data_IF_395376520527
#
_entry.id   IF_395376520527
#
_cell.length_a   1.000
_cell.length_b   1.000
_cell.length_c   1.000
_cell.angle_alpha   90.00
_cell.angle_beta   90.00
_cell.angle_gamma   90.00
#
_symmetry.space_group_name_H-M   'P 1'
#
loop_
_entity.id
_entity.type
_entity.pdbx_description
1 polymer ?
#
# COMPACT_ATOMS: atom_id res chain seq x y z
N UNK A 1 2.80 6.47 2.09
CA UNK A 1 2.51 5.99 0.49
C UNK A 1 4.03 6.73 -0.26
N UNK A 2 4.48 8.13 0.27
CA UNK A 2 5.55 8.81 -0.15
C UNK A 2 6.71 8.20 0.08
N UNK A 3 7.27 7.19 1.23
CA UNK A 3 8.53 7.08 1.69
C UNK A 3 8.38 5.55 0.64
N UNK A 4 7.55 4.79 -0.12
CA UNK A 4 7.36 3.86 -1.31
C UNK A 4 7.55 4.20 -2.53
N UNK A 5 7.05 5.34 -2.91
CA UNK A 5 7.22 5.93 -3.89
C UNK A 5 8.34 6.60 -4.42
N UNK A 6 9.40 6.98 -3.07
CA UNK A 6 10.30 7.67 -3.43
C UNK A 6 11.73 6.64 -3.63
N UNK A 7 10.98 5.51 -3.69
CA UNK A 7 11.97 4.47 -4.53
C UNK A 7 12.14 4.39 -5.86
N UNK A 8 10.39 4.49 -6.29
CA UNK A 8 10.32 4.31 -7.51
C UNK A 8 10.85 5.66 -8.74
N UNK A 9 10.55 6.70 -7.92
CA UNK A 9 11.26 7.96 -8.28
C UNK A 9 12.87 7.86 -8.52
N UNK A 10 13.42 7.39 -7.38
CA UNK A 10 14.78 7.48 -8.00
C UNK A 10 15.21 6.37 -8.45
N UNK A 11 14.53 5.17 -8.21
CA UNK A 11 15.21 3.60 -9.22
C UNK A 11 14.46 4.01 -10.87
N UNK A 12 13.66 4.68 -11.10
CA UNK A 12 12.47 4.34 -12.23
C UNK A 12 12.77 5.39 -13.17
N UNK A 13 12.76 7.01 -12.71
CA UNK A 13 13.00 7.63 -13.58
C UNK A 13 14.40 8.22 -14.75
N UNK A 14 14.48 8.48 -16.19
CA UNK A 14 15.41 8.65 -16.21
C UNK A 14 16.69 9.97 -15.78
N UNK A 15 17.57 10.09 -15.69
CA UNK A 15 18.40 11.09 -15.69
C UNK A 15 17.74 12.49 -15.90
N UNK A 16 17.06 12.72 -16.97
CA UNK A 16 16.05 13.67 -17.07
C UNK A 16 14.74 13.90 -16.25
N UNK A 17 14.32 12.73 -16.24
CA UNK A 17 12.67 12.70 -15.24
C UNK A 17 13.28 12.79 -14.29
N UNK A 18 14.08 13.08 -13.73
CA UNK A 18 14.46 12.44 -12.09
C UNK A 18 15.33 14.44 -11.75
N UNK A 19 15.62 14.99 -12.89
CA UNK A 19 15.98 16.71 -12.75
C UNK A 19 14.51 17.24 -12.78
N UNK A 20 13.80 16.46 -13.46
CA UNK A 20 12.30 17.24 -13.81
C UNK A 20 11.40 17.18 -12.40
N UNK A 21 11.29 16.09 -11.64
CA UNK A 21 10.12 15.38 -11.17
C UNK A 21 10.89 15.28 -9.23
N UNK A 22 11.92 15.20 -8.95
CA UNK A 22 12.82 15.21 -7.96
C UNK A 22 12.59 16.45 -7.36
N UNK A 23 12.61 17.80 -7.60
CA UNK A 23 12.67 19.38 -6.91
C UNK A 23 11.26 19.69 -6.48
N UNK A 24 10.09 18.85 -7.79
CA UNK A 24 8.82 18.80 -7.42
C UNK A 24 8.06 18.15 -6.12
N UNK A 25 9.29 17.26 -5.92
CA UNK A 25 9.35 16.55 -4.31
C UNK A 25 9.77 17.35 -3.43
N UNK A 26 10.94 17.63 -3.22
CA UNK A 26 11.78 18.05 -2.38
C UNK A 26 11.24 19.07 -2.24
N UNK A 27 11.30 20.20 -3.09
CA UNK A 27 11.44 21.89 -2.61
C UNK A 27 10.01 22.47 -1.61
N UNK A 28 8.84 21.00 -1.97
CA UNK A 28 7.56 21.32 -1.18
C UNK A 28 7.50 20.44 -0.29
N UNK A 29 7.40 21.08 0.63
CA UNK A 29 6.98 19.95 2.24
C UNK A 29 6.14 19.52 2.57
N UNK A 30 4.74 20.35 1.17
CA UNK A 30 3.30 19.16 1.42
C UNK A 30 3.32 18.55 0.24
N UNK A 31 4.36 18.17 -0.80
CA UNK A 31 4.19 17.53 -1.60
C UNK A 31 3.82 15.90 -1.31
N UNK A 32 3.29 15.35 -2.19
CA UNK A 32 3.02 13.84 -2.24
C UNK A 32 3.12 12.93 -3.64
N UNK A 33 2.83 11.90 -3.12
CA UNK A 33 3.16 11.42 -4.48
C UNK A 33 1.72 9.94 -4.52
N UNK A 34 1.04 9.68 -5.33
CA UNK A 34 0.01 8.58 -5.48
C UNK A 34 0.38 7.47 -6.54
N UNK A 35 0.48 6.34 -6.85
CA UNK A 35 -0.05 5.74 -7.44
C UNK A 35 -0.99 4.84 -8.22
N UNK A 36 -1.25 5.36 -9.17
CA UNK A 36 -2.81 4.72 -9.80
C UNK A 36 -2.94 3.17 -10.65
N UNK A 37 -3.14 2.25 -10.15
CA UNK A 37 -3.43 1.29 -10.33
C UNK A 37 -4.91 0.70 -10.20
N UNK A 38 -5.82 0.40 -9.29
CA UNK A 38 -7.11 0.26 -9.03
C UNK A 38 -7.97 0.79 -9.98
N UNK A 39 -8.64 0.72 -10.21
CA UNK A 39 -9.86 0.79 -11.41
C UNK A 39 -11.24 0.32 -10.53
N UNK A 40 -12.37 0.81 -10.53
CA UNK A 40 -13.48 0.79 -10.10
C UNK A 40 -13.97 -0.89 -10.52
N UNK A 41 -13.84 -1.78 -11.66
CA UNK A 41 -13.35 -2.71 -12.13
C UNK A 41 -12.68 -3.91 -11.87
N UNK A 42 -11.39 -3.12 -11.20
CA UNK A 42 -9.94 -3.97 -11.36
C UNK A 42 -9.14 -3.57 -9.98
N UNK A 43 -9.23 -4.51 -9.59
CA UNK A 43 -8.08 -4.47 -8.21
C UNK A 43 -7.38 -5.62 -8.25
N UNK A 44 -8.11 -6.73 -7.54
CA UNK A 44 -6.90 -8.10 -7.31
C UNK A 44 -6.19 -8.58 -8.60
N UNK A 45 -7.05 -8.23 -10.10
CA UNK A 45 -6.74 -8.64 -11.18
C UNK A 45 -5.42 -8.03 -11.67
N UNK A 46 -4.93 -6.85 -11.17
CA UNK A 46 -3.66 -6.17 -11.10
C UNK A 46 -2.84 -6.90 -10.18
N UNK A 47 -2.97 -7.00 -9.41
CA UNK A 47 -2.08 -7.80 -8.59
C UNK A 47 -1.88 -9.52 -8.94
N UNK A 48 -2.90 -10.31 -9.07
CA UNK A 48 -3.24 -11.31 -9.82
C UNK A 48 -3.76 -11.57 -11.36
N UNK A 49 -2.69 -11.08 -12.08
CA UNK A 49 -3.12 -11.00 -13.66
C UNK A 49 -4.40 -11.71 -14.21
N UNK A 50 -5.39 -11.49 -14.78
CA UNK A 50 -6.34 -12.70 -15.83
C UNK A 50 -5.45 -12.75 -16.99
N UNK A 51 -5.90 -14.21 -17.26
CA UNK A 51 -4.75 -14.25 -18.41
C UNK A 51 -5.86 -14.29 -19.85
N UNK A 52 -7.04 -13.39 -19.65
CA UNK A 52 -7.78 -12.88 -20.45
C UNK A 52 -7.65 -10.72 -20.67
N UNK A 53 -8.14 -10.38 -22.10
CA UNK A 53 -8.01 -9.64 -22.65
C UNK A 53 -8.91 -8.51 -21.42
N UNK A 54 -10.10 -8.67 -20.52
CA UNK A 54 -10.57 -7.92 -19.96
C UNK A 54 -10.34 -7.97 -18.85
N UNK A 55 -9.31 -8.99 -18.39
CA UNK A 55 -9.19 -8.60 -16.59
C UNK A 55 -8.00 -7.38 -16.93
N UNK A 56 -7.74 -6.88 -15.18
CA UNK A 56 -7.27 -5.75 -15.09
C UNK A 56 -7.55 -4.37 -15.00
N UNK A 57 -6.69 -3.55 -15.51
CA UNK A 57 -7.18 -2.16 -15.23
C UNK A 57 -7.13 -2.23 -17.40
N UNK A 58 -8.23 -1.21 -17.16
CA UNK A 58 -8.48 -0.49 -18.17
C UNK A 58 -8.52 0.84 -19.10
N UNK A 59 -8.36 1.59 -18.13
CA UNK A 59 -7.56 2.83 -18.45
C UNK A 59 -6.72 2.84 -19.70
N UNK A 60 -7.22 3.78 -21.11
CA UNK A 60 -6.52 3.33 -21.96
C UNK A 60 -5.92 4.70 -22.26
N UNK A 61 -4.31 4.33 -22.88
CA UNK A 61 -3.59 5.44 -23.30
C UNK A 61 -3.18 5.08 -24.37
N UNK A 62 -3.47 5.63 -25.78
CA UNK A 62 -3.29 5.46 -27.26
C UNK A 62 -2.25 6.58 -27.65
N UNK A 63 -1.07 6.39 -28.37
CA UNK A 63 -0.20 7.28 -28.81
C UNK A 63 -0.59 8.03 -29.92
N UNK A 64 -0.73 9.84 -29.32
CA UNK A 64 -0.97 10.26 -30.95
C UNK A 64 0.12 11.18 -30.98
N UNK A 65 1.11 11.05 -31.96
CA UNK A 65 2.20 11.93 -31.96
C UNK A 65 3.58 11.62 -30.95
N UNK A 66 4.33 12.87 -30.59
CA UNK A 66 4.79 12.88 -29.43
C UNK A 66 3.93 12.58 -27.75
N UNK A 67 3.19 12.52 -27.62
CA UNK A 67 1.70 12.62 -26.84
C UNK A 67 1.51 11.17 -26.47
N UNK A 68 0.77 10.94 -25.60
CA UNK A 68 0.13 9.77 -24.99
C UNK A 68 -1.42 10.79 -24.65
N UNK A 69 -2.80 9.93 -25.13
CA UNK A 69 -3.97 10.56 -25.12
C UNK A 69 -5.07 9.43 -24.03
N UNK A 70 -5.10 9.78 -22.56
CA UNK A 70 -5.27 8.61 -21.51
C UNK A 70 -7.03 9.36 -21.70
N UNK A 71 -7.57 8.02 -20.72
CA UNK A 71 -8.65 7.94 -21.29
C UNK A 71 -9.53 7.34 -20.32
N UNK A 72 -10.09 7.29 -19.16
CA UNK A 72 -10.71 6.44 -17.95
C UNK A 72 -10.40 6.79 -16.55
N UNK A 73 -10.31 6.18 -15.64
CA UNK A 73 -10.39 6.60 -14.11
C UNK A 73 -9.54 5.68 -13.05
N UNK A 74 -8.92 6.31 -12.07
CA UNK A 74 -8.25 5.07 -11.51
C UNK A 74 -9.23 5.13 -9.90
N UNK A 75 -9.34 4.65 -9.39
CA UNK A 75 -10.07 4.41 -7.65
C UNK A 75 -9.43 3.90 -6.62
N UNK A 76 -10.10 4.59 -5.72
CA UNK A 76 -9.07 4.85 -4.12
C UNK A 76 -8.03 5.09 -4.04
N UNK A 77 -7.14 6.27 -5.31
CA UNK A 77 -5.81 6.33 -5.33
C UNK A 77 -6.12 6.80 -3.47
N UNK A 78 -4.78 6.20 -2.63
CA UNK A 78 -4.36 6.86 -1.60
C UNK A 78 -3.39 8.21 -2.05
N UNK A 79 -4.08 9.00 -1.64
CA UNK A 79 -3.36 10.49 -1.27
C UNK A 79 -3.52 11.35 -2.42
N UNK A 80 -4.16 10.68 -3.41
CA UNK A 80 -4.61 11.53 -4.92
C UNK A 80 -5.42 12.93 -4.89
N UNK A 81 -6.12 12.81 -3.85
CA UNK A 81 -6.80 14.04 -3.32
C UNK A 81 -5.87 15.82 -3.05
N UNK A 82 -4.38 15.11 -3.08
CA UNK A 82 -3.37 16.47 -2.76
C UNK A 82 -2.19 15.67 -3.61
N UNK A 83 -1.79 15.00 -4.16
CA UNK A 83 -0.71 14.16 -4.79
C UNK A 83 -0.52 15.53 -6.08
N UNK A 84 0.43 15.77 -6.20
CA UNK A 84 0.93 16.52 -7.10
C UNK A 84 2.19 15.85 -8.24
N UNK A 85 2.53 14.36 -7.46
CA UNK A 85 3.31 13.72 -9.06
C UNK A 85 2.48 12.17 -8.58
N UNK A 86 2.36 11.71 -9.93
CA UNK A 86 1.16 10.44 -10.06
C UNK A 86 1.85 9.61 -10.88
N UNK A 87 2.39 8.37 -10.43
CA UNK A 87 2.39 7.31 -11.01
C UNK A 87 1.21 6.47 -11.53
N UNK A 88 1.12 6.04 -12.89
CA UNK A 88 -0.45 5.92 -13.37
C UNK A 88 -0.28 4.68 -14.34
N UNK A 89 -0.53 3.82 -14.01
CA UNK A 89 -0.32 2.42 -15.37
C UNK A 89 -1.97 2.61 -15.96
N UNK A 90 -1.68 2.40 -17.05
CA UNK A 90 -2.38 2.94 -18.55
C UNK A 90 -2.36 1.70 -19.80
N UNK A 91 -3.55 1.22 -20.16
CA UNK A 91 -3.21 0.12 -21.09
C UNK A 91 -2.84 0.33 -22.59
N UNK A 92 -2.13 0.32 -22.90
CA UNK A 92 -1.27 0.44 -24.33
C UNK A 92 -1.95 -0.35 -25.29
N UNK A 93 -1.94 -1.50 -25.21
CA UNK A 93 -2.48 -2.66 -25.64
C UNK A 93 -3.57 -3.44 -25.33
N UNK A 94 -4.87 -3.23 -25.87
CA UNK A 94 -6.11 -3.90 -25.30
C UNK A 94 -6.32 -5.29 -25.74
N UNK A 95 -5.30 -6.00 -26.74
CA UNK A 95 -5.72 -7.43 -27.22
C UNK A 95 -4.84 -8.20 -26.75
N UNK A 96 -3.92 -7.84 -25.49
CA UNK A 96 -3.05 -8.72 -24.81
C UNK A 96 -3.46 -8.67 -23.43
N UNK A 97 -3.60 -9.94 -22.34
CA UNK A 97 -3.52 -9.35 -20.92
C UNK A 97 -3.15 -8.21 -20.45
N UNK A 98 -3.24 -7.60 -18.77
CA UNK A 98 -2.53 -6.43 -18.21
C UNK A 98 -0.88 -6.67 -18.10
N UNK A 99 -0.58 -8.41 -17.99
CA UNK A 99 0.45 -8.34 -17.47
C UNK A 99 1.48 -7.93 -18.94
N UNK A 100 0.75 -7.76 -20.39
CA UNK A 100 1.71 -7.81 -21.64
C UNK A 100 1.26 -6.47 -22.23
N UNK A 101 0.09 -5.70 -21.16
CA UNK A 101 -0.87 -4.59 -22.30
C UNK A 101 -0.53 -3.12 -22.18
N UNK A 102 -0.14 -2.94 -20.49
CA UNK A 102 0.14 -2.40 -19.58
C UNK A 102 1.65 -1.04 -19.48
N UNK A 103 1.34 0.31 -19.73
CA UNK A 103 2.56 1.11 -19.84
C UNK A 103 2.41 1.92 -18.34
N UNK A 104 3.88 2.11 -17.86
CA UNK A 104 3.39 3.01 -16.72
C UNK A 104 4.00 4.51 -16.70
N UNK A 105 3.41 5.19 -15.79
CA UNK A 105 3.23 7.25 -16.58
C UNK A 105 3.68 7.61 -15.24
N UNK A 106 4.99 8.85 -15.30
CA UNK A 106 4.81 9.63 -14.58
C UNK A 106 4.25 10.86 -15.10
N UNK A 107 3.21 11.62 -14.09
CA UNK A 107 2.22 12.86 -14.43
C UNK A 107 1.92 13.93 -13.15
N UNK A 108 2.28 14.88 -13.90
CA UNK A 108 1.81 16.07 -12.59
C UNK A 108 0.26 16.05 -12.80
N UNK A 109 -0.15 16.83 -11.94
CA UNK A 109 -1.88 17.45 -11.69
C UNK A 109 -1.78 18.13 -12.64
N UNK A 110 -1.21 19.09 -13.13
CA UNK A 110 -0.98 20.15 -14.54
C UNK A 110 -1.82 19.59 -15.71
N UNK A 111 -1.59 18.33 -15.91
CA UNK A 111 -1.88 17.91 -16.92
C UNK A 111 -3.22 18.19 -17.51
N UNK A 112 -3.33 19.09 -18.71
CA UNK A 112 -4.94 19.31 -19.20
C UNK A 112 -5.51 17.55 -19.47
N UNK A 113 -6.78 17.62 -19.47
CA UNK A 113 -7.58 16.27 -19.25
C UNK A 113 -7.84 15.37 -18.15
N UNK A 114 -6.67 16.31 -17.16
CA UNK A 114 -6.53 15.29 -15.48
C UNK A 114 -7.54 15.95 -14.72
N UNK A 115 -8.74 15.29 -13.90
CA UNK A 115 -9.28 15.71 -12.70
C UNK A 115 -8.83 15.11 -11.79
N UNK A 116 -9.58 15.56 -10.37
CA UNK A 116 -9.73 14.84 -8.99
C UNK A 116 -11.07 14.58 -9.11
N UNK A 117 -11.81 13.25 -8.67
CA UNK A 117 -12.89 12.90 -8.76
C UNK A 117 -13.26 13.12 -7.23
N UNK A 118 -14.16 11.83 -6.86
CA UNK A 118 -14.71 11.82 -5.52
C UNK A 118 -13.61 11.33 -4.52
N UNK A 119 -13.39 11.91 -3.66
CA UNK A 119 -12.44 12.02 -2.06
C UNK A 119 -13.28 10.92 -1.52
N UNK A 120 -13.03 9.50 -0.79
CA UNK A 120 -13.53 8.42 -0.50
C UNK A 120 -13.72 8.67 0.88
N UNK A 121 -14.82 9.31 1.45
CA UNK A 121 -15.12 8.56 3.35
C UNK A 121 -14.57 7.08 3.31
N UNK A 122 -13.57 7.10 4.21
CA UNK A 122 -12.91 5.59 5.10
C UNK A 122 -13.36 5.85 6.41
N UNK A 123 -13.47 4.54 6.55
CA UNK A 123 -13.77 4.43 8.18
C UNK A 123 -12.07 4.56 9.15
N UNK A 124 -11.07 3.78 8.71
CA UNK A 124 -9.59 4.65 9.01
C UNK A 124 -8.70 4.98 8.63
N UNK A 125 -7.19 5.26 8.49
CA UNK A 125 -6.52 5.56 8.25
C UNK A 125 -7.41 6.74 6.95
N UNK A 126 -8.07 7.58 7.85
CA UNK A 126 -8.60 9.04 7.07
C UNK A 126 -7.41 9.98 6.45
N UNK A 127 -6.24 10.21 6.76
CA UNK A 127 -5.34 10.76 6.48
C UNK A 127 -4.58 10.94 5.29
N UNK A 128 -4.97 9.52 5.09
CA UNK A 128 -4.87 9.52 3.64
C UNK A 128 -5.70 8.87 3.32
N UNK A 129 -5.64 10.67 2.27
CA UNK A 129 -7.13 11.31 1.76
C UNK A 129 -7.06 10.01 -0.18
N UNK A 130 -7.62 8.99 -0.15
CA UNK A 130 -7.95 8.29 -1.10
C UNK A 130 -9.17 9.38 -2.06
N UNK A 131 -8.71 9.39 -3.54
CA UNK A 131 -9.62 10.09 -4.60
C UNK A 131 -9.28 9.12 -5.73
N UNK A 132 -10.54 9.76 -6.80
CA UNK A 132 -10.92 8.82 -7.79
C UNK A 132 -9.98 9.99 -8.45
N UNK A 133 -8.87 9.13 -9.75
CA UNK A 133 -8.54 9.86 -10.65
C UNK A 133 -9.22 9.70 -11.82
N UNK A 134 -9.33 11.12 -12.49
CA UNK A 134 -10.33 10.81 -13.76
C UNK A 134 -9.46 11.85 -15.12
N UNK A 135 -9.59 10.77 -15.97
CA UNK A 135 -8.59 11.21 -17.47
C UNK A 135 -9.34 11.43 -18.61
N UNK A 136 -9.81 12.35 -19.15
CA UNK A 136 -10.68 13.00 -20.47
C UNK A 136 -9.83 13.86 -21.38
N UNK A 137 -9.49 13.14 -22.36
CA UNK A 137 -8.43 13.10 -23.35
C UNK A 137 -7.29 13.56 -22.51
N UNK A 138 -6.77 12.98 -21.42
CA UNK A 138 -5.63 13.58 -21.00
C UNK A 138 -4.18 13.29 -21.64
N UNK A 139 -3.50 14.60 -21.70
CA UNK A 139 -2.42 14.22 -22.62
C UNK A 139 -1.00 14.69 -21.78
N UNK A 140 -0.29 13.67 -22.30
CA UNK A 140 1.33 12.81 -21.34
C UNK A 140 1.51 12.73 -22.27
N UNK A 141 3.00 13.76 -22.48
CA UNK A 141 4.17 13.51 -23.02
C UNK A 141 4.65 12.04 -23.29
N UNK A 142 5.62 11.88 -24.13
CA UNK A 142 6.62 10.23 -24.49
C UNK A 142 7.12 10.52 -23.22
N UNK A 143 8.05 11.92 -22.78
CA UNK A 143 9.10 12.01 -22.30
C UNK A 143 9.04 11.26 -20.60
N UNK A 144 7.54 11.19 -20.42
CA UNK A 144 6.69 11.00 -19.13
C UNK A 144 6.63 9.48 -18.65
N UNK A 145 6.75 9.03 -19.83
CA UNK A 145 6.59 7.32 -19.44
C UNK A 145 7.77 6.76 -18.74
N UNK A 146 7.34 5.83 -18.21
CA UNK A 146 8.62 5.16 -17.28
C UNK A 146 9.02 4.19 -17.26
N UNK A 147 8.03 3.39 -18.07
CA UNK A 147 8.07 1.54 -18.55
C UNK A 147 8.96 1.84 -20.08
N UNK A 148 9.21 0.91 -20.54
CA UNK A 148 9.08 0.12 -22.01
C UNK A 148 7.48 0.35 -22.51
N UNK A 149 7.10 1.00 -23.38
CA UNK A 149 5.27 0.28 -23.96
C UNK A 149 5.06 -1.17 -23.62
N UNK A 150 4.22 -1.25 -23.30
CA UNK A 150 3.54 -2.71 -22.85
C UNK A 150 4.43 -3.36 -21.39
N UNK A 151 5.45 -2.93 -20.66
CA UNK A 151 6.22 -3.25 -20.19
C UNK A 151 6.06 -3.23 -18.44
N UNK A 152 5.08 -2.57 -18.18
CA UNK A 152 4.67 -2.03 -16.58
C UNK A 152 4.62 -2.10 -15.64
N UNK A 153 3.62 -3.22 -16.24
CA UNK A 153 3.31 -4.26 -14.85
C UNK A 153 4.47 -5.05 -14.47
N UNK A 154 5.41 -5.87 -15.20
CA UNK A 154 6.56 -6.79 -14.96
C UNK A 154 7.24 -5.80 -14.30
N UNK A 155 7.47 -4.57 -14.79
CA UNK A 155 8.64 -3.61 -14.73
C UNK A 155 8.34 -3.23 -13.13
N UNK A 156 7.50 -2.89 -12.81
CA UNK A 156 7.00 -2.14 -11.54
C UNK A 156 6.83 -3.56 -10.36
N UNK A 157 6.68 -4.63 -10.97
CA UNK A 157 6.54 -5.93 -9.62
C UNK A 157 8.29 -5.85 -9.66
N UNK A 158 9.33 -5.89 -10.37
CA UNK A 158 10.98 -6.03 -9.50
C UNK A 158 11.37 -4.85 -8.79
N UNK A 159 10.45 -3.87 -8.70
CA UNK A 159 10.58 -2.67 -7.50
C UNK A 159 10.27 -3.80 -6.33
N UNK A 160 8.29 -3.41 -6.36
CA UNK A 160 8.06 -3.74 -5.40
C UNK A 160 8.29 -4.85 -4.54
N UNK A 161 8.83 -5.77 -5.06
CA UNK A 161 9.03 -7.13 -4.89
C UNK A 161 10.02 -6.87 -3.53
N UNK A 162 11.31 -6.27 -3.67
CA UNK A 162 11.87 -5.78 -2.31
C UNK A 162 11.53 -5.31 -1.42
N UNK A 163 10.82 -4.22 -1.70
CA UNK A 163 9.80 -3.26 -0.93
C UNK A 163 8.61 -3.56 -0.34
N UNK A 164 8.32 -4.85 0.14
CA UNK A 164 7.08 -5.54 0.35
C UNK A 164 7.18 -5.47 2.02
N UNK A 165 8.60 -5.76 2.57
CA UNK A 165 8.55 -5.22 4.04
C UNK A 165 8.36 -4.27 4.54
N UNK A 166 8.09 -3.39 3.57
CA UNK A 166 8.12 -1.41 4.23
C UNK A 166 6.59 -1.85 4.80
N UNK A 167 5.52 -2.14 3.66
CA UNK A 167 3.70 -1.88 4.17
C UNK A 167 3.53 -2.60 5.37
N UNK A 168 4.15 -3.84 6.11
CA UNK A 168 3.97 -4.18 6.72
C UNK A 168 4.50 -3.48 8.32
N UNK A 169 5.37 -2.66 7.73
CA UNK A 169 5.68 -2.18 9.37
C UNK A 169 4.49 -0.82 10.19
N UNK A 170 3.15 -0.68 9.27
CA UNK A 170 1.69 0.26 9.23
C UNK A 170 1.68 -0.67 10.32
N UNK A 171 1.59 -2.00 10.48
CA UNK A 171 0.50 -3.12 11.24
C UNK A 171 1.10 -3.22 12.22
N UNK A 172 2.24 -3.20 12.43
CA UNK A 172 3.63 -3.32 13.76
C UNK A 172 3.09 -2.02 14.05
N UNK A 173 3.12 -0.19 13.45
CA UNK A 173 2.68 0.79 13.87
C UNK A 173 1.87 0.97 14.77
N UNK A 174 0.71 0.39 14.28
CA UNK A 174 -0.52 0.88 14.79
C UNK A 174 -0.94 -0.05 15.79
N UNK A 175 -0.42 -1.26 15.99
CA UNK A 175 -0.64 -2.13 17.24
C UNK A 175 0.21 -1.86 18.01
N UNK A 176 1.89 -1.34 18.27
CA UNK A 176 1.82 -1.34 19.33
C UNK A 176 1.69 -0.14 20.19
N UNK A 177 1.22 1.24 18.88
CA UNK A 177 0.34 2.17 19.57
C UNK A 177 -0.67 1.81 20.30
N UNK A 178 -1.88 1.30 19.96
CA UNK A 178 -2.91 0.89 20.79
C UNK A 178 -2.33 0.23 21.80
N UNK A 179 -1.34 -0.94 21.73
CA UNK A 179 -1.20 -1.34 23.10
C UNK A 179 -0.50 -0.36 24.24
N UNK A 180 0.89 0.79 23.49
CA UNK A 180 1.18 1.50 24.49
C UNK A 180 -0.24 2.18 25.54
N UNK A 181 -0.79 2.51 24.47
CA UNK A 181 -2.27 3.72 25.09
C UNK A 181 -3.09 2.44 26.00
N UNK A 182 -3.38 1.14 25.96
CA UNK A 182 -3.65 0.32 26.43
C UNK A 182 -3.51 -0.29 27.83
N UNK A 183 -1.66 -0.01 27.78
CA UNK A 183 -0.92 -0.12 28.79
C UNK A 183 -1.54 1.03 29.82
N UNK A 184 -1.16 2.43 29.39
CA UNK A 184 -1.23 3.15 30.09
C UNK A 184 -2.59 3.62 30.60
N UNK A 185 -4.14 3.91 30.14
CA UNK A 185 -5.22 3.27 30.23
C UNK A 185 -5.07 1.93 31.72
N UNK A 186 -4.61 0.92 31.50
CA UNK A 186 -4.51 -0.29 32.43
C UNK A 186 -4.06 0.49 34.02
N UNK A 187 -3.34 1.19 33.87
CA UNK A 187 -2.46 1.54 35.02
C UNK A 187 -3.25 2.58 35.81
N UNK A 188 -3.95 3.39 35.07
CA UNK A 188 -4.72 4.45 35.82
C UNK A 188 -5.80 4.04 36.02
N UNK A 189 -7.11 3.30 35.11
CA UNK A 189 -7.96 3.03 35.44
C UNK A 189 -7.94 2.35 36.55
N UNK A 190 -8.68 2.71 37.42
CA UNK A 190 -9.32 1.81 38.94
C UNK A 190 -10.83 1.27 38.92
N UNK A 191 -10.38 -0.01 39.34
CA UNK A 191 -12.17 -0.69 39.14
C UNK A 191 -11.67 -1.67 40.07
N UNK A 192 -12.91 -2.47 40.61
CA UNK A 192 -12.72 -3.29 41.95
C UNK A 192 -12.02 -2.81 43.11
N UNK A 193 -11.88 -1.75 43.34
CA UNK A 193 -10.46 -0.99 44.29
C UNK A 193 -9.01 -1.17 43.75
N UNK A 194 -8.94 -1.57 42.71
CA UNK A 194 -7.47 -1.49 42.12
C UNK A 194 -7.47 -1.09 40.88
N UNK A 195 -5.96 -0.30 40.51
CA UNK A 195 -5.78 -0.06 38.78
C UNK A 195 -6.16 -1.33 38.47
N UNK A 196 -6.63 -1.79 37.05
CA UNK A 196 -6.91 -2.58 36.22
C UNK A 196 -6.14 -3.51 35.78
N UNK A 197 -4.61 -3.17 35.18
CA UNK A 197 -3.21 -4.09 35.64
C UNK A 197 -3.13 -5.14 36.02
N UNK A 198 -3.92 -4.66 37.61
CA UNK A 198 -3.21 -5.40 38.71
C UNK A 198 -4.58 -7.16 38.40
N UNK A 199 -5.39 -6.80 37.71
CA UNK A 199 -6.49 -7.67 37.48
C UNK A 199 -5.45 -8.92 36.47
N UNK A 200 -5.51 -10.32 36.55
CA UNK A 200 -4.90 -11.53 36.11
C UNK A 200 -5.45 -11.43 34.46
N UNK A 201 -6.28 -11.39 33.91
CA UNK A 201 -6.85 -11.14 32.80
C UNK A 201 -6.75 -9.95 31.82
N UNK A 202 -6.12 -9.10 32.69
CA UNK A 202 -5.45 -7.46 31.95
C UNK A 202 -4.46 -7.71 31.67
N UNK A 203 -3.37 -8.22 32.74
CA UNK A 203 -2.32 -8.77 32.26
C UNK A 203 -1.67 -9.92 31.32
N UNK A 204 -2.80 -10.37 31.58
CA UNK A 204 -2.91 -11.43 30.32
C UNK A 204 -2.80 -11.24 28.77
N UNK A 205 -3.83 -10.50 28.77
CA UNK A 205 -4.33 -9.79 27.49
C UNK A 205 -2.96 -9.32 27.11
N UNK A 206 -2.38 -8.20 27.73
CA UNK A 206 -1.33 -7.03 27.69
C UNK A 206 0.13 -7.74 26.89
N UNK A 207 0.01 -9.04 27.89
CA UNK A 207 1.65 -10.41 27.40
C UNK A 207 1.12 -10.50 25.79
N UNK A 208 0.09 -11.17 25.61
CA UNK A 208 -0.58 -11.95 23.89
C UNK A 208 -0.21 -10.81 23.24
N UNK A 209 -0.64 -9.26 23.58
CA UNK A 209 -0.24 -8.37 22.60
C UNK A 209 1.51 -8.35 22.37
N UNK A 210 2.07 -8.10 23.51
CA UNK A 210 3.23 -7.42 23.35
C UNK A 210 4.05 -9.00 22.48
N UNK A 211 4.21 -9.97 22.83
CA UNK A 211 4.50 -11.28 22.41
C UNK A 211 3.99 -10.94 20.55
N UNK A 212 3.22 -10.78 19.97
CA UNK A 212 1.66 -10.66 18.83
C UNK A 212 2.99 -9.27 18.38
N UNK A 213 3.15 -8.51 18.80
CA UNK A 213 3.61 -6.94 18.30
C UNK A 213 5.30 -7.26 18.08
N UNK A 214 5.83 -7.84 19.06
CA UNK A 214 7.57 -8.28 19.12
C UNK A 214 7.39 -9.50 17.81
N UNK A 215 6.83 -10.56 17.52
CA UNK A 215 7.07 -11.66 16.74
C UNK A 215 6.92 -10.83 15.76
N UNK A 216 5.65 -9.98 14.91
CA UNK A 216 5.55 -9.38 13.89
C UNK A 216 6.35 -8.30 13.99
N UNK A 217 7.17 -7.99 14.66
CA UNK A 217 8.65 -6.63 14.62
C UNK A 217 9.76 -7.79 13.89
N UNK A 218 9.82 -8.78 14.84
CA UNK A 218 10.94 -9.55 14.05
C UNK A 218 11.12 -9.84 12.76
N UNK A 219 9.67 -10.54 12.57
CA UNK A 219 9.55 -10.67 10.87
C UNK A 219 9.75 -9.85 10.00
N UNK A 220 9.24 -8.65 10.20
CA UNK A 220 9.68 -7.16 9.30
C UNK A 220 10.56 -6.97 9.44
N UNK A 221 11.73 -7.23 10.40
CA UNK A 221 13.21 -6.95 10.58
C UNK A 221 14.40 -7.76 9.57
N UNK A 222 13.77 -9.00 9.80
CA UNK A 222 14.24 -10.22 9.03
C UNK A 222 13.65 -10.12 7.78
N UNK A 223 12.76 -9.62 7.12
CA UNK A 223 12.67 -9.60 5.89
C UNK A 223 13.19 -8.51 5.58
N UNK A 224 12.94 -7.18 5.96
CA UNK A 224 13.97 -5.59 5.05
C UNK A 224 15.46 -6.40 5.57
N UNK A 225 16.53 -7.15 6.61
CA UNK A 225 17.55 -7.42 6.09
C UNK A 225 17.69 -8.51 5.30
N UNK A 226 16.91 -9.42 4.51
CA UNK A 226 17.00 -10.18 3.43
C UNK A 226 16.94 -9.22 2.10
N UNK A 227 16.38 -8.27 2.46
CA UNK A 227 15.98 -7.18 1.46
C UNK A 227 16.88 -6.64 0.69
N UNK A 228 17.91 -6.21 1.65
CA UNK A 228 18.78 -5.59 1.74
C UNK A 228 20.68 -5.92 1.39
N UNK A 229 20.76 -7.41 2.00
CA UNK A 229 21.76 -8.17 1.73
C UNK A 229 21.22 -9.36 0.87
N UNK A 230 20.24 -9.92 0.48
CA UNK A 230 20.37 -10.74 -0.73
C UNK A 230 20.47 -10.19 -2.17
N UNK A 231 21.33 -10.70 -2.46
CA UNK A 231 21.36 -10.84 -3.92
C UNK A 231 20.65 -11.36 -4.88
N UNK A 232 20.42 -10.77 -6.28
CA UNK A 232 19.00 -11.01 -7.11
C UNK A 232 18.36 -12.58 -6.92
N UNK A 233 19.66 -13.35 -7.20
CA UNK A 233 19.83 -15.07 -7.33
C UNK A 233 19.42 -15.33 -6.04
N UNK A 234 19.68 -14.82 -4.62
CA UNK A 234 19.21 -15.39 -3.53
C UNK A 234 17.88 -14.46 -2.86
N UNK A 235 17.27 -13.74 -3.33
CA UNK A 235 16.09 -12.95 -2.91
C UNK A 235 15.34 -13.65 -2.73
N UNK A 236 14.74 -14.26 -1.35
CA UNK A 236 13.26 -15.15 -1.08
C UNK A 236 12.50 -14.06 -1.35
N UNK A 237 11.07 -13.57 -2.04
CA UNK A 237 10.07 -13.06 -2.02
C UNK A 237 9.16 -13.36 -1.07
N UNK A 238 9.59 -14.90 -0.51
CA UNK A 238 7.90 -15.43 0.88
C UNK A 238 8.71 -14.16 1.52
N UNK A 239 9.95 -13.93 2.14
CA UNK A 239 10.06 -13.41 3.00
C UNK A 239 9.58 -11.88 3.04
N UNK A 240 8.97 -11.08 2.39
CA UNK A 240 8.16 -9.86 2.35
C UNK A 240 7.31 -10.15 2.34
N UNK A 241 6.16 -11.11 1.11
CA UNK A 241 5.23 -11.97 1.82
C UNK A 241 4.44 -12.28 3.41
N UNK A 242 5.17 -12.81 3.71
CA UNK A 242 5.14 -13.53 5.01
C UNK A 242 4.86 -12.61 6.23
N UNK A 243 5.95 -11.76 6.33
CA UNK A 243 5.69 -10.40 7.04
C UNK A 243 4.76 -9.55 6.82
N UNK A 244 4.28 -9.14 5.40
CA UNK A 244 2.93 -8.29 5.47
C UNK A 244 1.75 -9.10 5.79
N UNK A 245 2.36 -10.12 6.02
CA UNK A 245 0.35 -11.41 5.82
C UNK A 245 0.18 -11.44 7.28
N UNK A 246 1.58 -11.44 8.29
CA UNK A 246 1.81 -11.68 9.85
C UNK A 246 1.44 -10.37 10.15
N UNK A 247 1.85 -9.05 9.79
CA UNK A 247 1.88 -7.98 10.79
C UNK A 247 0.39 -7.43 10.48
N UNK A 248 -0.44 -7.57 8.90
CA UNK A 248 -1.48 -7.11 8.60
C UNK A 248 -2.43 -7.53 9.62
N UNK A 249 -2.21 -8.76 9.64
CA UNK A 249 -3.76 -9.95 10.52
C UNK A 249 -3.31 -9.58 11.95
N UNK A 250 -2.14 -9.88 12.80
CA UNK A 250 -2.04 -9.26 14.62
C UNK A 250 -2.62 -8.02 14.30
N UNK A 251 -2.98 -6.75 13.69
CA UNK A 251 -2.89 -5.35 14.12
C UNK A 251 -4.13 -5.52 14.17
N UNK A 252 -5.86 -5.61 13.54
CA UNK A 252 -6.68 -5.79 13.82
C UNK A 252 -6.86 -6.39 14.99
N UNK A 253 -6.21 -7.53 15.64
CA UNK A 253 -6.67 -8.42 16.70
C UNK A 253 -5.66 -8.06 18.23
N UNK A 254 -4.84 -7.23 17.44
CA UNK A 254 -4.14 -6.16 19.04
C UNK A 254 -5.17 -5.43 19.02
N UNK A 255 -5.53 -4.25 17.88
CA UNK A 255 -6.67 -3.37 18.08
C UNK A 255 -7.83 -3.45 18.91
N UNK A 256 -8.25 -4.72 18.61
CA UNK A 256 -9.46 -5.02 19.73
C UNK A 256 -9.09 -5.26 20.98
N UNK A 257 -8.21 -6.02 21.27
CA UNK A 257 -7.70 -6.28 22.74
C UNK A 257 -7.61 -4.99 23.19
N UNK A 258 -7.03 -4.18 22.25
CA UNK A 258 -6.62 -2.63 23.25
C UNK A 258 -7.61 -2.19 23.51
N UNK A 259 -9.02 -1.76 22.53
CA UNK A 259 -10.16 -1.36 22.62
C UNK A 259 -11.36 -2.22 23.83
N UNK A 260 -10.89 -3.50 23.89
CA UNK A 260 -11.70 -3.93 25.32
C UNK A 260 -11.12 -4.12 26.27
N UNK A 261 -9.73 -3.64 26.82
CA UNK A 261 -8.97 -2.87 28.27
C UNK A 261 -9.51 -1.64 28.40
N UNK A 262 -10.05 -1.22 27.46
CA UNK A 262 -10.98 0.17 27.58
C UNK A 262 -12.05 0.42 27.81
N UNK A 263 -13.07 -0.83 27.77
CA UNK A 263 -14.27 -1.07 28.12
C UNK A 263 -14.75 -0.72 27.35
N UNK A 264 -15.85 0.23 27.79
CA UNK A 264 -17.19 0.90 26.87
C UNK A 264 -16.74 2.32 26.44
N UNK A 265 -15.85 2.63 26.83
CA UNK A 265 -14.72 3.92 26.89
C UNK A 265 -13.90 3.53 25.25
N UNK A 266 -13.61 2.22 24.96
CA UNK A 266 -12.84 1.86 24.00
C UNK A 266 -13.64 2.14 22.75
N UNK A 267 -14.96 2.41 23.14
CA UNK A 267 -15.60 2.72 21.78
C UNK A 267 -16.29 4.06 21.53
N UNK A 268 -16.00 4.89 22.72
CA UNK A 268 -16.33 6.16 22.54
C UNK A 268 -14.99 7.24 21.68
N UNK A 269 -15.46 7.76 20.93
CA UNK A 269 -14.69 8.73 19.92
C UNK A 269 -13.82 9.81 20.56
N UNK A 270 -13.99 10.02 22.34
CA UNK A 270 -12.65 10.47 22.93
C UNK A 270 -11.46 9.51 23.52
N UNK A 271 -11.47 8.23 23.16
CA UNK A 271 -10.25 7.93 23.46
C UNK A 271 -9.97 7.11 22.74
N UNK A 272 -8.34 6.86 22.08
CA UNK A 272 -7.55 6.64 21.07
C UNK A 272 -7.56 5.16 20.64
N UNK A 273 -8.51 4.35 21.27
CA UNK A 273 -8.21 2.53 20.86
C UNK A 273 -9.59 2.41 19.69
N UNK A 274 -10.36 3.29 19.57
CA UNK A 274 -11.59 3.20 18.33
C UNK A 274 -10.89 3.52 17.09
N UNK A 275 -10.30 4.43 17.60
CA UNK A 275 -9.17 4.74 15.94
C UNK A 275 -8.35 4.08 15.41
N UNK A 276 -7.44 3.13 16.58
CA UNK A 276 -6.37 2.22 16.18
C UNK A 276 -7.00 1.25 15.26
N UNK A 277 -8.69 0.81 16.39
CA UNK A 277 -9.13 -0.22 15.36
C UNK A 277 -9.36 -0.08 14.23
N UNK A 278 -9.93 1.06 13.56
CA UNK A 278 -10.54 1.79 12.55
C UNK A 278 -9.34 1.50 11.66
N UNK A 279 -8.40 1.94 11.94
CA UNK A 279 -7.15 2.22 10.97
C UNK A 279 -6.51 0.81 10.64
N UNK A 280 -6.63 0.11 11.86
CA UNK A 280 -5.72 -1.27 11.48
C UNK A 280 -6.86 -2.33 10.70
N UNK A 281 -8.66 -1.99 10.34
CA UNK A 281 -8.89 -2.58 9.22
C UNK A 281 -8.27 -2.51 7.96
N UNK A 282 -7.91 -1.68 7.92
CA UNK A 282 -7.08 -1.38 6.52
C UNK A 282 -5.82 -2.21 5.99
N UNK A 283 -5.34 -2.78 7.42
CA UNK A 283 -4.52 -4.30 6.49
C UNK A 283 -4.79 -4.95 6.21
N UNK A 284 -6.07 -5.24 5.97
CA UNK A 284 -6.74 -6.29 5.20
C UNK A 284 -6.71 -6.01 3.93
N UNK A 285 -6.67 -5.02 3.43
CA UNK A 285 -6.59 -4.24 1.34
C UNK A 285 -5.42 -3.96 1.54
N UNK A 286 -4.69 -3.12 2.33
CA UNK A 286 -3.62 -2.50 1.77
C UNK A 286 -2.68 -3.29 0.80
N UNK A 287 -1.95 -2.83 -0.25
CA UNK A 287 -1.01 -3.23 -1.41
C UNK A 287 -1.46 -4.58 -1.41
N UNK A 288 -2.87 -4.85 -1.98
CA UNK A 288 -2.98 -6.48 -1.91
C UNK A 288 -4.18 -6.99 -0.71
N UNK A 289 -5.15 -7.95 -1.31
CA UNK A 289 -5.87 -8.31 -0.02
C UNK A 289 -4.96 -9.80 0.71
N UNK A 290 -4.76 -10.10 1.92
CA UNK A 290 -4.30 -10.98 2.21
C UNK A 290 -4.24 -12.49 1.67
N UNK A 291 -5.52 -12.92 1.06
CA UNK A 291 -5.69 -13.84 0.55
C UNK A 291 -5.41 -13.59 -0.81
N UNK A 292 -4.93 -12.92 -1.49
CA UNK A 292 -3.93 -12.68 -2.60
C UNK A 292 -2.50 -12.78 -2.27
N UNK A 293 -1.85 -12.73 -1.02
CA UNK A 293 -0.77 -12.44 -0.46
C UNK A 293 -0.68 -14.28 -0.71
N UNK A 294 -1.64 -14.62 0.36
CA UNK A 294 -1.47 -16.29 0.54
C UNK A 294 -1.68 -16.89 -0.85
N UNK A 295 -2.50 -16.91 -1.61
CA UNK A 295 -2.38 -17.47 -2.77
C UNK A 295 -0.92 -17.44 -3.67
N UNK A 296 -0.51 -16.19 -3.76
CA UNK A 296 0.93 -15.62 -4.80
C UNK A 296 2.17 -16.77 -3.64
N UNK A 297 2.14 -17.30 -2.49
CA UNK A 297 2.70 -17.70 -1.27
C UNK A 297 2.44 -18.97 -1.67
N UNK A 298 1.21 -19.76 -1.87
CA UNK A 298 0.97 -20.69 -2.02
C UNK A 298 1.46 -21.56 -2.89
N UNK A 299 1.67 -20.72 -4.16
CA UNK A 299 2.52 -20.77 -5.74
C UNK A 299 3.84 -20.91 -5.44
N UNK A 300 4.55 -19.95 -4.53
CA UNK A 300 5.61 -20.04 -4.55
C UNK A 300 6.35 -21.47 -3.63
N UNK A 301 5.58 -22.04 -2.77
CA UNK A 301 5.51 -23.25 -2.14
C UNK A 301 5.49 -24.49 -3.15
N UNK A 302 4.32 -24.54 -4.09
CA UNK A 302 4.24 -25.70 -5.20
C UNK A 302 5.37 -25.46 -6.15
N UNK A 303 6.43 -24.37 -6.15
CA UNK A 303 7.42 -24.14 -6.93
C UNK A 303 6.94 -23.68 -8.29
N UNK A 304 5.63 -23.06 -8.50
CA UNK A 304 5.37 -22.29 -9.53
C UNK A 304 5.99 -20.61 -9.66
N UNK A 305 6.38 -20.39 -10.75
CA UNK A 305 6.37 -18.18 -10.86
C UNK A 305 5.34 -17.63 -10.76
N UNK A 306 5.15 -16.97 -10.98
CA UNK A 306 4.50 -15.32 -10.95
C UNK A 306 5.21 -14.40 -11.49
N UNK A 307 4.38 -13.32 -12.22
CA UNK A 307 4.79 -11.73 -12.46
C UNK A 307 5.25 -11.42 -11.32
N UNK A 308 6.95 -10.81 -11.31
CA UNK A 308 7.49 -10.47 -10.26
C UNK A 308 8.39 -10.89 -9.19
N UNK A 309 7.88 -12.52 -9.41
CA UNK A 309 9.60 -13.65 -8.93
C UNK A 309 10.42 -14.35 -9.39
N UNK A 310 10.71 -13.58 -10.68
CA UNK A 310 11.52 -13.51 -11.90
C UNK A 310 12.89 -12.89 -11.11
#
# INVERSE_FOLDING_TARGET
QNWKLAKMLCHFTTGEQRAEFLPRYMDVDTSTMAIGMTEPQAGTDNIMPATNVDGGAQLSAVRQGDNWILNGKKHFIACAAMSNINFIVARTNPNVPVNEGATMFIMTDEIPGFRRGVVHGKLGARLLMNAEMIYENAEVPEKWRLSEVDGGLPYMARVFSRHSPTTATFGVGIARAAFEDAMTYARERVQGGRPIIEHARIREILADMYVSITVARDTVWHAAWHADTAGDDEYDHKQGMRAALFASEIAPQVCTRAMNIFGGNGYMDTHPAERHLRDAMMCYHIDGLNDTTRLKLGRLLAGEAFAGAL
#
